data_IF_639992702019
#
_entry.id   IF_639992702019
#
_cell.length_a   1.000
_cell.length_b   1.000
_cell.length_c   1.000
_cell.angle_alpha   90.00
_cell.angle_beta   90.00
_cell.angle_gamma   90.00
#
_symmetry.space_group_name_H-M   'P 1'
#
loop_
_entity.id
_entity.type
_entity.pdbx_description
1 polymer ?
#
# COMPACT_ATOMS: atom_id res chain seq x y z
N UNK A 1 -4.27 -8.77 18.21
CA UNK A 1 -3.22 -9.29 16.95
C UNK A 1 -1.81 -9.50 16.88
N UNK A 2 -1.26 -10.75 16.44
CA UNK A 2 0.31 -10.61 16.39
C UNK A 2 0.59 -10.41 14.77
N UNK A 3 2.04 -9.46 14.78
CA UNK A 3 2.36 -9.34 13.38
C UNK A 3 3.68 -9.86 13.23
N UNK A 4 4.04 -10.72 12.82
CA UNK A 4 5.10 -11.43 12.22
C UNK A 4 5.93 -11.20 11.11
N UNK A 5 6.88 -10.62 10.78
CA UNK A 5 7.87 -10.38 10.24
C UNK A 5 8.61 -11.12 9.35
N UNK A 6 8.93 -11.25 8.16
CA UNK A 6 10.15 -11.69 7.20
C UNK A 6 9.65 -13.04 7.13
N UNK A 7 8.83 -13.33 6.99
CA UNK A 7 8.18 -15.17 6.46
C UNK A 7 8.25 -15.39 5.05
N UNK A 8 9.67 -15.86 4.84
CA UNK A 8 10.30 -15.84 3.45
C UNK A 8 9.89 -17.41 2.65
N UNK A 9 8.90 -17.02 2.17
CA UNK A 9 8.26 -18.27 1.19
C UNK A 9 8.87 -18.52 -0.43
N UNK A 10 8.75 -20.06 -0.72
CA UNK A 10 9.10 -20.43 -2.32
C UNK A 10 8.20 -19.10 -3.16
N UNK A 11 8.81 -19.09 -4.14
CA UNK A 11 7.68 -18.36 -4.96
C UNK A 11 6.01 -19.40 -5.50
N UNK A 12 6.39 -20.36 -5.76
CA UNK A 12 5.04 -20.95 -5.89
C UNK A 12 4.26 -21.76 -4.99
N UNK A 13 4.48 -21.15 -3.48
CA UNK A 13 3.79 -21.41 -2.40
C UNK A 13 2.61 -21.43 -2.31
N UNK A 14 1.83 -22.30 -1.74
CA UNK A 14 0.11 -22.08 -1.07
C UNK A 14 -0.07 -21.20 -0.54
N UNK A 15 -1.09 -20.26 -0.68
CA UNK A 15 -1.02 -18.65 0.62
C UNK A 15 -1.54 -19.59 1.83
N UNK A 16 -2.01 -20.87 1.84
CA UNK A 16 -2.60 -21.16 3.25
C UNK A 16 -1.53 -21.80 4.20
N UNK A 17 -0.17 -21.97 3.80
CA UNK A 17 0.92 -22.34 4.02
C UNK A 17 1.17 -21.55 5.05
N UNK A 18 1.09 -19.98 4.91
CA UNK A 18 1.34 -19.35 5.89
C UNK A 18 0.50 -18.92 7.39
N UNK A 19 -0.59 -20.04 7.42
CA UNK A 19 -1.11 -19.65 8.65
C UNK A 19 -0.24 -20.98 9.26
N UNK A 20 0.15 -21.83 8.96
CA UNK A 20 0.87 -23.15 9.45
C UNK A 20 2.26 -22.74 9.58
N UNK A 21 2.91 -21.37 9.08
CA UNK A 21 4.43 -20.74 9.39
C UNK A 21 4.10 -19.84 10.54
N UNK A 22 2.93 -19.44 10.41
CA UNK A 22 2.47 -18.58 11.93
C UNK A 22 2.50 -19.34 12.80
N UNK A 23 1.56 -20.32 13.01
CA UNK A 23 1.29 -21.24 13.74
C UNK A 23 2.79 -22.02 14.60
N UNK A 24 3.61 -22.25 13.88
CA UNK A 24 4.71 -22.73 13.97
C UNK A 24 5.65 -22.07 14.46
N UNK A 25 5.65 -20.57 14.18
CA UNK A 25 7.16 -19.75 14.36
C UNK A 25 6.31 -18.90 15.91
N UNK A 26 4.78 -19.29 16.33
CA UNK A 26 4.76 -19.14 17.64
C UNK A 26 4.16 -20.23 18.43
N UNK A 27 4.56 -21.33 17.98
CA UNK A 27 4.85 -22.65 18.82
C UNK A 27 3.09 -22.73 19.22
N UNK A 28 2.46 -22.81 18.64
CA UNK A 28 0.64 -22.55 18.97
C UNK A 28 0.36 -23.58 17.87
N UNK A 29 -1.04 -25.04 18.33
CA UNK A 29 -1.28 -25.25 17.17
C UNK A 29 -2.60 -24.55 15.88
N UNK A 30 -2.17 -25.15 14.82
CA UNK A 30 -2.84 -24.28 13.56
C UNK A 30 -4.30 -23.73 13.79
N UNK A 31 -4.97 -24.79 14.44
CA UNK A 31 -6.51 -24.66 14.91
C UNK A 31 -6.83 -23.33 15.87
N UNK A 32 -5.79 -22.91 16.31
CA UNK A 32 -5.42 -21.44 17.14
C UNK A 32 -5.41 -20.14 16.38
N UNK A 33 -4.87 -20.28 15.16
CA UNK A 33 -4.83 -19.29 14.45
C UNK A 33 -6.51 -18.79 13.55
N UNK A 34 -7.03 -18.09 14.22
CA UNK A 34 -8.40 -17.72 14.11
C UNK A 34 -8.65 -16.76 12.31
N UNK A 35 -7.49 -15.77 12.25
CA UNK A 35 -7.57 -14.90 11.35
C UNK A 35 -6.21 -14.33 11.01
N UNK A 36 -5.46 -14.58 9.49
CA UNK A 36 -4.74 -13.95 9.27
C UNK A 36 -4.67 -12.93 7.84
N UNK A 37 -4.15 -12.03 8.48
CA UNK A 37 -4.24 -10.50 7.14
C UNK A 37 -2.68 -10.54 6.85
N UNK A 38 -2.32 -10.32 5.28
CA UNK A 38 -1.63 -10.17 4.73
C UNK A 38 -1.36 -8.62 4.88
N UNK A 39 0.44 -8.16 5.56
CA UNK A 39 0.44 -6.54 5.58
C UNK A 39 1.25 -5.63 4.70
N UNK A 40 1.84 -7.05 4.35
CA UNK A 40 3.16 -6.68 3.14
C UNK A 40 3.52 -7.82 2.40
N UNK A 41 3.85 -7.86 1.13
CA UNK A 41 4.37 -9.00 0.21
C UNK A 41 5.59 -8.18 -0.15
N UNK A 42 6.47 -8.94 -0.36
CA UNK A 42 7.59 -8.39 -1.72
C UNK A 42 8.33 -9.53 -2.08
N UNK A 43 9.11 -9.22 -3.00
CA UNK A 43 9.92 -10.18 -3.23
C UNK A 43 11.50 -9.84 -3.00
N UNK A 44 11.93 -11.36 -2.60
CA UNK A 44 13.55 -11.15 -2.86
C UNK A 44 14.36 -12.04 -3.38
N UNK A 45 14.94 -10.94 -4.73
CA UNK A 45 15.58 -11.45 -5.53
C UNK A 45 16.93 -11.61 -5.46
N UNK A 46 17.57 -11.19 -4.13
CA UNK A 46 19.03 -10.79 -4.03
C UNK A 46 19.81 -11.77 -4.57
N UNK A 47 19.48 -12.86 -3.56
CA UNK A 47 20.08 -14.50 -4.05
C UNK A 47 19.36 -15.51 -5.18
N UNK A 48 19.82 -14.96 -6.48
CA UNK A 48 19.37 -15.65 -7.48
C UNK A 48 20.29 -16.82 -7.66
N UNK A 49 19.90 -17.98 -8.12
CA UNK A 49 18.77 -18.25 -8.49
C UNK A 49 17.60 -18.52 -7.31
N UNK A 50 18.31 -18.11 -5.96
CA UNK A 50 16.79 -18.68 -4.81
C UNK A 50 16.04 -17.51 -4.43
N UNK A 51 14.82 -17.40 -4.91
CA UNK A 51 14.16 -15.86 -5.39
C UNK A 51 12.98 -16.83 -4.30
N UNK A 52 12.67 -15.30 -3.26
CA UNK A 52 11.53 -15.62 -1.94
C UNK A 52 10.50 -14.63 -2.24
N UNK A 53 9.43 -14.66 -1.84
CA UNK A 53 8.45 -14.49 -1.47
C UNK A 53 8.07 -14.31 0.49
N UNK A 54 8.36 -12.80 -0.01
CA UNK A 54 8.74 -12.26 2.50
C UNK A 54 7.58 -11.65 2.43
N UNK A 55 7.11 -12.22 3.48
CA UNK A 55 5.48 -11.71 4.02
C UNK A 55 5.46 -11.01 5.41
N UNK A 56 5.17 -10.02 5.76
CA UNK A 56 4.48 -9.46 7.08
C UNK A 56 3.18 -9.73 6.83
N UNK A 57 2.73 -10.66 8.15
CA UNK A 57 1.18 -10.62 8.50
C UNK A 57 0.61 -10.52 10.03
N UNK A 58 -0.68 -10.18 9.77
CA UNK A 58 -0.99 -10.04 11.25
C UNK A 58 -2.13 -10.87 11.68
N UNK A 59 -1.76 -12.11 12.69
CA UNK A 59 -2.83 -12.91 12.63
C UNK A 59 -3.43 -12.89 14.16
N UNK A 60 -4.68 -12.93 14.08
CA UNK A 60 -5.10 -13.06 15.57
C UNK A 60 -5.05 -14.87 16.04
N UNK A 61 -4.80 -14.52 17.25
CA UNK A 61 -4.74 -16.31 17.83
C UNK A 61 -5.34 -16.53 19.03
N UNK A 62 -5.98 -17.67 19.51
CA UNK A 62 -7.13 -17.52 20.46
C UNK A 62 -5.99 -17.97 21.66
N UNK A 63 -6.38 -17.25 22.66
CA UNK A 63 -5.77 -17.27 24.16
C UNK A 63 -4.92 -15.56 24.15
N UNK A 64 -4.15 -15.61 25.26
CA UNK A 64 -3.40 -14.43 25.40
C UNK A 64 -2.16 -13.85 24.35
N UNK A 65 -1.99 -12.74 23.92
CA UNK A 65 -1.34 -12.68 22.80
C UNK A 65 0.09 -12.57 23.42
N UNK A 66 -0.01 -11.82 24.72
CA UNK A 66 1.50 -11.74 25.35
C UNK A 66 2.08 -12.54 26.08
N UNK A 67 1.36 -13.46 26.44
CA UNK A 67 1.67 -14.94 26.83
C UNK A 67 2.53 -15.42 25.67
N UNK A 68 1.46 -16.08 24.52
CA UNK A 68 1.72 -16.73 23.29
C UNK A 68 3.22 -15.91 23.01
N UNK A 69 3.54 -14.50 22.47
CA UNK A 69 5.07 -13.88 22.36
C UNK A 69 6.10 -14.66 23.29
N UNK A 70 5.69 -14.02 24.40
CA UNK A 70 7.13 -14.55 25.29
C UNK A 70 7.41 -15.85 25.76
N UNK A 71 6.12 -16.68 25.51
CA UNK A 71 6.84 -18.16 25.11
C UNK A 71 7.02 -18.37 23.93
N UNK A 72 6.85 -18.20 22.89
CA UNK A 72 7.25 -18.54 21.06
C UNK A 72 8.75 -17.85 21.21
N UNK A 73 9.16 -16.60 22.25
CA UNK A 73 10.30 -16.14 21.89
C UNK A 73 10.60 -15.97 20.58
N UNK A 74 9.93 -15.39 19.51
CA UNK A 74 9.78 -15.65 18.04
C UNK A 74 10.57 -13.72 17.95
N UNK A 75 11.52 -13.77 18.00
CA UNK A 75 11.92 -11.92 17.80
C UNK A 75 11.40 -11.45 16.31
N UNK A 76 11.17 -12.22 15.96
CA UNK A 76 9.85 -11.52 14.55
C UNK A 76 8.66 -11.29 14.49
N UNK A 77 8.15 -11.71 15.61
CA UNK A 77 7.16 -11.23 16.01
C UNK A 77 6.95 -10.49 16.92
N UNK A 78 5.56 -9.34 16.73
CA UNK A 78 5.47 -8.45 18.36
C UNK A 78 3.95 -8.42 18.16
N UNK A 79 3.38 -7.46 18.70
CA UNK A 79 1.98 -7.11 19.14
C UNK A 79 1.66 -6.43 17.85
N UNK A 80 0.73 -6.38 17.06
CA UNK A 80 0.62 -5.47 15.71
C UNK A 80 -0.17 -3.94 16.12
N UNK A 81 0.79 -3.19 15.63
CA UNK A 81 0.44 -1.59 15.82
C UNK A 81 -1.35 -1.36 15.49
N UNK A 82 -1.69 -0.81 16.02
CA UNK A 82 -3.39 -0.66 15.59
C UNK A 82 -2.98 1.21 15.14
N UNK A 83 -3.03 1.36 13.79
CA UNK A 83 -2.61 2.57 13.44
C UNK A 83 -4.61 3.06 13.19
N UNK A 84 -5.00 4.12 13.50
CA UNK A 84 -6.18 4.60 13.22
C UNK A 84 -5.60 6.03 12.60
N UNK A 85 -6.19 5.81 11.30
CA UNK A 85 -6.18 7.45 11.00
C UNK A 85 -7.20 8.14 11.32
N UNK A 86 -7.02 9.43 12.06
CA UNK A 86 -7.70 10.45 12.46
C UNK A 86 -7.87 11.80 11.40
N UNK A 87 -9.30 11.64 10.91
CA UNK A 87 -9.10 12.80 10.19
C UNK A 87 -9.04 14.22 11.16
N UNK A 88 -8.74 15.08 10.31
CA UNK A 88 -8.58 16.43 11.21
C UNK A 88 -9.84 16.98 12.07
N UNK A 89 -10.25 17.55 13.21
CA UNK A 89 -11.22 17.85 13.38
C UNK A 89 -11.39 19.10 12.86
N UNK A 90 -12.54 19.79 12.46
CA UNK A 90 -12.88 20.60 11.71
C UNK A 90 -12.47 22.29 12.34
N UNK A 91 -12.30 23.19 11.59
CA UNK A 91 -11.40 24.08 12.10
C UNK A 91 -12.59 25.51 11.78
N UNK A 92 -12.45 26.51 12.38
CA UNK A 92 -13.24 27.44 11.60
C UNK A 92 -12.98 28.29 10.01
N UNK A 93 -13.72 28.57 9.83
CA UNK A 93 -13.11 29.00 8.16
C UNK A 93 -12.44 29.62 7.96
N UNK A 94 -11.09 29.80 7.66
CA UNK A 94 -10.17 31.02 7.14
C UNK A 94 -10.84 31.85 6.57
N UNK A 95 -10.62 33.19 6.59
CA UNK A 95 -11.64 34.33 6.23
C UNK A 95 -10.85 34.22 4.28
N UNK A 96 -9.84 33.55 4.26
CA UNK A 96 -9.65 33.29 2.96
C UNK A 96 -9.69 31.83 2.65
N UNK A 97 -9.99 31.54 1.71
CA UNK A 97 -9.64 29.58 0.68
C UNK A 97 -8.54 29.24 0.90
N UNK A 98 -8.45 28.64 1.03
CA UNK A 98 -6.55 27.71 0.84
C UNK A 98 -7.04 27.23 -0.55
N UNK A 99 -5.45 27.35 -1.33
CA UNK A 99 -5.30 26.95 -2.38
C UNK A 99 -4.17 26.08 -2.43
N UNK A 100 -4.72 25.06 -3.50
CA UNK A 100 -3.96 23.76 -3.63
C UNK A 100 -3.42 23.99 -5.01
N UNK A 101 -2.20 23.96 -5.47
CA UNK A 101 -1.81 23.66 -6.57
C UNK A 101 -1.07 22.94 -6.89
N UNK A 102 -1.44 22.06 -8.15
CA UNK A 102 -1.55 20.91 -8.88
C UNK A 102 -2.17 19.56 -7.99
N UNK A 103 -2.99 18.79 -8.53
CA UNK A 103 -4.13 18.07 -8.45
C UNK A 103 -3.17 16.53 -8.91
N UNK A 104 -2.07 16.55 -8.37
CA UNK A 104 -1.68 15.45 -8.13
C UNK A 104 -1.90 14.36 -6.93
N UNK A 105 -1.63 13.23 -6.44
CA UNK A 105 -1.45 12.47 -5.30
C UNK A 105 -1.60 13.00 -3.99
N UNK A 106 -0.39 14.05 -3.88
CA UNK A 106 -0.46 15.03 -2.96
C UNK A 106 -1.45 16.12 -2.76
N UNK A 107 -1.48 16.76 -3.78
CA UNK A 107 -2.99 17.87 -3.89
C UNK A 107 -4.16 17.51 -3.91
N UNK A 108 -4.88 15.89 -4.46
CA UNK A 108 -5.90 15.37 -3.89
C UNK A 108 -5.80 14.90 -2.83
N UNK A 109 -4.93 14.53 -2.22
CA UNK A 109 -5.09 14.20 -0.43
C UNK A 109 -4.97 15.80 0.27
N UNK A 110 -4.42 16.94 -0.04
CA UNK A 110 -4.30 17.98 0.72
C UNK A 110 -5.84 18.69 0.42
N UNK A 111 -6.62 18.80 -0.65
CA UNK A 111 -7.68 19.24 -1.14
C UNK A 111 -8.33 18.57 -0.04
N UNK A 112 -8.92 17.13 -0.36
CA UNK A 112 -9.76 16.06 0.03
C UNK A 112 -9.77 16.63 2.31
N UNK A 113 -8.37 16.64 2.81
CA UNK A 113 -8.28 16.66 4.17
C UNK A 113 -8.74 18.11 4.16
N UNK A 114 -7.98 19.66 3.54
CA UNK A 114 -8.88 20.46 3.50
C UNK A 114 -9.98 20.76 3.44
N UNK A 115 -11.10 19.86 2.60
CA UNK A 115 -12.82 19.97 2.48
C UNK A 115 -12.80 18.94 3.56
N UNK A 116 -12.62 18.28 4.27
CA UNK A 116 -12.83 17.46 5.44
C UNK A 116 -12.92 18.55 6.47
N UNK A 117 -12.39 19.18 6.75
CA UNK A 117 -11.74 20.50 7.82
C UNK A 117 -12.55 21.61 7.58
N UNK A 118 -13.86 21.12 6.97
CA UNK A 118 -14.36 22.40 6.43
C UNK A 118 -14.12 23.69 5.67
N UNK A 119 -12.75 23.74 5.10
CA UNK A 119 -12.30 24.95 4.53
C UNK A 119 -12.23 24.95 3.06
N UNK A 120 -13.03 24.31 2.60
CA UNK A 120 -13.70 24.82 1.24
C UNK A 120 -12.06 25.04 0.14
N UNK A 121 -11.08 24.26 -0.48
CA UNK A 121 -9.89 24.61 -1.05
C UNK A 121 -10.17 25.31 -2.24
N UNK A 122 -9.71 26.06 -3.02
CA UNK A 122 -9.47 26.02 -4.45
C UNK A 122 -8.43 25.25 -5.00
N UNK A 123 -8.40 24.30 -6.02
CA UNK A 123 -7.42 23.46 -6.69
C UNK A 123 -7.47 23.99 -7.66
N UNK A 124 -5.95 24.20 -8.04
CA UNK A 124 -5.56 24.78 -9.34
C UNK A 124 -4.23 23.75 -9.93
N UNK A 125 -5.29 23.13 -11.11
CA UNK A 125 -4.47 22.16 -11.98
C UNK A 125 -4.43 22.84 -13.30
N UNK A 126 -3.14 22.55 -14.14
CA UNK A 126 -2.09 22.79 -15.37
C UNK A 126 -2.83 21.67 -16.07
N UNK A 127 -3.23 20.39 -16.10
CA UNK A 127 -3.36 19.11 -16.88
C UNK A 127 -5.11 19.66 -17.08
N UNK A 128 -4.78 19.13 -18.39
CA UNK A 128 -6.46 19.00 -18.65
C UNK A 128 -7.34 17.81 -18.03
N UNK A 129 -8.67 18.32 -18.36
CA UNK A 129 -9.61 16.94 -17.75
C UNK A 129 -9.08 15.86 -18.45
N UNK A 130 -9.77 14.44 -17.13
CA UNK A 130 -9.51 13.39 -17.31
C UNK A 130 -9.35 12.46 -18.32
N UNK A 131 -11.20 12.84 -19.30
CA UNK A 131 -11.16 12.19 -20.43
C UNK A 131 -10.32 13.17 -21.90
N UNK A 132 -9.68 14.22 -21.92
CA UNK A 132 -9.11 14.31 -23.18
C UNK A 132 -7.63 14.03 -22.77
N UNK A 133 -7.33 13.88 -21.62
CA UNK A 133 -6.16 13.16 -21.07
C UNK A 133 -6.02 11.34 -21.86
N UNK A 134 -7.04 10.99 -21.44
CA UNK A 134 -7.45 9.61 -21.58
C UNK A 134 -6.78 9.52 -23.12
N UNK A 135 -7.60 10.28 -24.01
CA UNK A 135 -7.68 10.27 -25.35
C UNK A 135 -6.37 10.46 -26.18
N UNK A 136 -5.51 10.98 -25.40
CA UNK A 136 -4.25 11.61 -25.95
C UNK A 136 -3.45 10.66 -25.55
N UNK A 137 -3.32 9.83 -24.21
CA UNK A 137 -2.34 8.18 -24.14
C UNK A 137 -3.34 7.36 -24.72
N UNK A 138 -4.67 7.47 -25.17
CA UNK A 138 -4.64 6.26 -25.89
C UNK A 138 -4.48 6.18 -27.45
N UNK A 139 -4.09 7.60 -27.82
CA UNK A 139 -3.50 7.79 -29.26
C UNK A 139 -2.02 7.97 -29.03
N UNK A 140 -1.28 7.72 -27.76
CA UNK A 140 -0.26 7.59 -28.04
C UNK A 140 0.41 5.87 -28.37
N UNK A 141 -0.28 5.62 -27.56
CA UNK A 141 -0.16 3.88 -27.72
C UNK A 141 -0.34 3.52 -28.70
N UNK A 142 -1.52 4.15 -29.56
CA UNK A 142 -1.53 3.67 -30.91
C UNK A 142 -0.93 3.94 -32.03
N UNK A 143 0.17 5.33 -31.97
CA UNK A 143 0.89 6.04 -32.80
C UNK A 143 2.06 5.99 -32.56
N UNK A 144 2.66 6.18 -31.38
CA UNK A 144 3.82 6.46 -30.79
C UNK A 144 4.11 7.43 -30.44
N UNK A 145 3.17 8.99 -31.24
CA UNK A 145 3.47 10.18 -31.29
C UNK A 145 3.61 10.79 -29.99
N UNK A 146 4.68 11.15 -29.22
CA UNK A 146 4.58 11.81 -28.04
C UNK A 146 4.15 13.55 -28.07
N UNK A 147 3.25 13.66 -27.51
CA UNK A 147 2.32 15.27 -27.22
C UNK A 147 3.14 15.79 -25.90
N UNK A 148 4.55 16.37 -26.24
CA UNK A 148 5.18 16.91 -24.93
C UNK A 148 4.54 17.55 -23.86
N UNK A 149 3.37 18.68 -23.74
CA UNK A 149 2.72 19.55 -23.12
C UNK A 149 1.96 18.63 -22.53
N UNK A 150 1.31 17.44 -23.28
CA UNK A 150 0.29 16.53 -22.25
C UNK A 150 0.80 15.75 -21.56
N UNK A 151 1.94 15.29 -21.37
CA UNK A 151 2.92 14.26 -20.96
C UNK A 151 3.58 14.25 -19.64
N UNK A 152 3.56 15.69 -19.50
CA UNK A 152 4.92 15.96 -18.28
C UNK A 152 4.91 15.03 -16.94
N UNK A 153 3.53 14.23 -16.16
CA UNK A 153 3.48 13.04 -15.59
C UNK A 153 2.78 11.76 -15.60
N UNK A 154 2.22 11.70 -16.48
CA UNK A 154 2.06 10.62 -16.82
C UNK A 154 2.18 9.39 -17.49
N UNK A 155 3.11 9.90 -18.49
CA UNK A 155 3.52 8.99 -19.32
C UNK A 155 4.66 8.44 -18.43
N UNK A 156 5.80 8.97 -17.68
CA UNK A 156 7.15 8.63 -16.99
C UNK A 156 6.29 7.48 -15.86
N UNK A 157 4.72 7.37 -15.12
CA UNK A 157 4.49 5.99 -14.77
C UNK A 157 3.78 5.45 -15.56
N UNK A 158 3.49 5.17 -16.80
CA UNK A 158 3.10 4.08 -17.71
C UNK A 158 3.75 3.60 -18.40
N UNK A 159 5.49 4.18 -18.69
CA UNK A 159 6.69 3.62 -18.58
C UNK A 159 7.52 2.55 -17.95
N UNK A 160 6.78 3.23 -16.83
CA UNK A 160 7.58 2.30 -16.05
C UNK A 160 6.90 0.79 -15.69
N UNK A 161 5.54 0.50 -16.32
CA UNK A 161 4.44 -0.33 -15.77
C UNK A 161 4.86 -1.33 -17.05
N UNK A 162 5.32 -0.56 -18.16
CA UNK A 162 5.52 -1.37 -19.68
C UNK A 162 5.99 -3.13 -19.47
N UNK A 163 5.75 -4.37 -19.13
CA UNK A 163 6.77 -5.30 -19.30
C UNK A 163 7.46 -5.41 -20.17
N UNK A 164 8.56 -5.75 -20.19
CA UNK A 164 9.93 -5.91 -21.56
C UNK A 164 9.14 -6.78 -22.49
N UNK A 165 8.86 -7.32 -23.27
CA UNK A 165 8.42 -8.48 -24.24
C UNK A 165 9.78 -8.13 -24.79
N UNK A 166 11.02 -9.01 -24.02
CA UNK A 166 11.85 -9.37 -25.12
C UNK A 166 11.32 -10.38 -25.69
#
# INVERSE_FOLDING_TARGET
MIRIREIAMPPEHNPAQLGFEAARLLKVQNSKIKNLKIVRRSIDARKKPDVKVVYTIDVAVEGNENKILKFSGCKRAAIAPVCYYKPPKPMPAAGKRPVVVGFGPGGMFAALILAMAGQRPIVLERGEDAASRHEKVQKFWQTGELISEAMSSSVKAAQAHSPMES
#
